data_IF_777327361379
#
_entry.id   IF_777327361379
#
_cell.length_a   1.000
_cell.length_b   1.000
_cell.length_c   1.000
_cell.angle_alpha   90.00
_cell.angle_beta   90.00
_cell.angle_gamma   90.00
#
_symmetry.space_group_name_H-M   'P 1'
#
loop_
_entity.id
_entity.type
_entity.pdbx_description
1 polymer ?
#
# COMPACT_ATOMS: atom_id res chain seq x y z
N UNK A 1 19.02 28.70 57.38
CA UNK A 1 17.60 28.46 56.64
C UNK A 1 17.21 28.92 55.37
N UNK A 2 17.16 30.29 55.33
CA UNK A 2 17.32 30.77 53.69
C UNK A 2 17.30 30.38 52.37
N UNK A 3 18.91 29.77 52.72
CA UNK A 3 19.65 29.00 51.69
C UNK A 3 19.56 27.56 51.38
N UNK A 4 18.90 26.54 52.01
CA UNK A 4 18.77 25.61 52.04
C UNK A 4 17.18 25.70 51.25
N UNK A 5 16.37 26.33 51.65
CA UNK A 5 15.12 26.66 51.02
C UNK A 5 15.29 27.00 49.69
N UNK A 6 16.31 28.04 49.24
CA UNK A 6 16.52 28.45 47.82
C UNK A 6 16.67 27.20 46.72
N UNK A 7 18.23 26.45 47.28
CA UNK A 7 18.81 25.06 46.78
C UNK A 7 17.79 24.27 46.69
N UNK A 8 16.38 23.62 47.59
CA UNK A 8 15.87 22.99 47.18
C UNK A 8 14.53 23.27 45.97
N UNK A 9 13.97 24.55 46.20
CA UNK A 9 13.46 25.50 45.34
C UNK A 9 14.00 24.98 43.64
N UNK A 10 15.40 25.08 43.57
CA UNK A 10 16.37 25.35 42.46
C UNK A 10 16.34 23.77 41.77
N UNK A 11 16.73 22.69 42.80
CA UNK A 11 16.49 21.44 42.43
C UNK A 11 15.09 21.04 42.32
N UNK A 12 14.11 20.87 42.37
CA UNK A 12 12.91 21.02 42.21
C UNK A 12 12.71 21.83 40.33
N UNK A 13 12.28 22.98 40.21
CA UNK A 13 12.76 23.81 38.97
C UNK A 13 13.31 23.21 37.92
N UNK A 14 14.43 22.62 38.26
CA UNK A 14 15.52 21.89 37.57
C UNK A 14 15.12 20.30 37.02
N UNK A 15 14.02 19.65 37.99
CA UNK A 15 13.63 18.57 37.99
C UNK A 15 12.26 18.78 36.73
N UNK A 16 11.94 19.68 36.41
CA UNK A 16 10.41 19.98 35.30
C UNK A 16 11.37 20.92 33.96
N UNK A 17 12.21 20.84 33.61
CA UNK A 17 13.11 20.76 32.38
C UNK A 17 11.79 19.17 31.35
N UNK A 18 10.29 19.36 31.20
CA UNK A 18 9.85 18.52 30.52
C UNK A 18 11.00 17.96 29.28
N UNK A 19 11.26 16.73 29.46
CA UNK A 19 12.18 15.70 28.48
C UNK A 19 10.79 15.93 27.38
N UNK A 20 11.60 16.33 26.26
CA UNK A 20 10.54 16.45 25.30
C UNK A 20 10.67 15.09 24.43
N UNK A 21 9.61 14.29 24.76
CA UNK A 21 9.56 13.19 24.47
C UNK A 21 9.67 13.04 22.86
N UNK A 22 10.71 12.43 22.18
CA UNK A 22 11.19 12.23 20.93
C UNK A 22 10.02 11.54 20.73
N UNK A 23 9.42 11.40 18.93
CA UNK A 23 8.31 10.29 18.70
C UNK A 23 9.16 8.81 18.35
N UNK A 24 8.71 7.86 18.29
CA UNK A 24 9.40 6.86 18.25
C UNK A 24 9.73 6.81 16.95
N UNK A 25 11.12 6.13 16.55
CA UNK A 25 11.65 5.69 15.64
C UNK A 25 10.83 5.38 14.26
N UNK A 26 10.36 6.02 13.49
CA UNK A 26 10.12 5.32 12.36
C UNK A 26 10.63 4.52 11.19
N UNK A 27 11.88 5.17 11.11
CA UNK A 27 13.19 4.30 10.36
C UNK A 27 14.73 3.78 11.00
N UNK A 28 15.39 3.79 10.47
CA UNK A 28 16.43 3.27 11.04
C UNK A 28 17.20 4.84 10.98
N UNK A 29 18.27 4.69 11.87
CA UNK A 29 18.88 5.54 12.63
C UNK A 29 19.91 6.26 10.92
N UNK A 30 20.20 7.47 11.05
CA UNK A 30 20.89 7.97 9.94
C UNK A 30 20.42 8.46 8.57
N UNK A 31 18.83 7.25 8.32
CA UNK A 31 18.51 7.08 7.05
C UNK A 31 17.38 8.32 6.52
N UNK A 32 17.37 9.04 5.63
CA UNK A 32 16.60 10.03 5.00
C UNK A 32 15.33 8.82 4.91
N UNK A 33 14.62 9.70 5.68
CA UNK A 33 13.05 9.52 5.66
C UNK A 33 11.66 10.18 5.31
N UNK A 34 12.06 11.08 4.36
CA UNK A 34 10.90 12.13 3.56
C UNK A 34 11.67 12.11 2.01
N UNK A 35 11.16 12.29 1.22
CA UNK A 35 11.34 12.52 -0.11
C UNK A 35 9.77 13.71 -0.87
N UNK A 36 10.41 14.43 -1.16
CA UNK A 36 9.08 15.54 -1.63
C UNK A 36 7.85 15.23 -0.77
N UNK A 37 6.55 15.80 -0.97
CA UNK A 37 5.60 15.50 -0.16
C UNK A 37 5.60 14.40 0.91
N UNK A 38 6.35 13.54 0.64
CA UNK A 38 5.68 11.90 1.37
C UNK A 38 7.01 12.07 2.29
N UNK A 39 6.86 12.33 3.67
CA UNK A 39 7.05 12.97 5.16
C UNK A 39 7.93 11.83 6.26
N UNK A 40 7.00 10.76 5.58
CA UNK A 40 7.18 9.24 6.64
C UNK A 40 7.51 8.41 5.86
N UNK A 41 8.42 7.63 5.89
CA UNK A 41 8.94 6.66 4.79
C UNK A 41 9.50 5.81 5.67
N UNK A 42 8.74 4.50 6.44
CA UNK A 42 9.39 3.78 7.59
C UNK A 42 10.20 2.65 7.13
N UNK A 43 10.87 2.29 7.63
CA UNK A 43 11.50 0.79 7.45
C UNK A 43 10.15 -0.25 7.84
N UNK A 44 10.41 -1.30 6.33
CA UNK A 44 11.90 -1.72 5.89
C UNK A 44 11.62 -0.65 4.62
N UNK A 45 11.19 0.77 4.61
CA UNK A 45 11.69 1.49 3.34
C UNK A 45 12.69 2.05 3.88
N UNK A 46 13.09 2.71 2.82
CA UNK A 46 14.04 3.49 2.96
C UNK A 46 15.10 4.29 1.31
N UNK A 47 15.22 5.23 1.78
CA UNK A 47 16.21 5.98 0.55
C UNK A 47 17.64 5.41 1.02
N UNK A 48 18.31 5.31 -0.46
CA UNK A 48 20.07 5.43 -0.38
C UNK A 48 20.51 4.50 -0.10
N UNK A 49 21.27 4.19 1.19
CA UNK A 49 22.29 3.14 1.31
C UNK A 49 21.78 2.45 1.27
N UNK A 50 22.17 1.08 1.33
CA UNK A 50 21.70 -0.38 1.25
C UNK A 50 20.87 -0.89 2.98
N UNK A 51 21.72 -0.22 3.76
CA UNK A 51 21.49 -0.54 4.86
C UNK A 51 19.98 0.57 5.52
N UNK A 52 19.78 1.08 4.47
CA UNK A 52 18.32 1.95 5.10
C UNK A 52 17.07 1.46 4.50
N UNK A 53 16.94 0.15 3.67
CA UNK A 53 15.89 -0.56 3.55
C UNK A 53 16.30 -1.80 3.75
N UNK A 54 15.18 -2.56 3.71
CA UNK A 54 15.22 -4.27 4.07
C UNK A 54 15.60 -5.22 2.72
N UNK A 55 15.23 -5.15 1.71
CA UNK A 55 15.76 -5.47 0.16
C UNK A 55 14.91 -4.58 -0.66
N UNK A 56 15.68 -4.71 -2.20
CA UNK A 56 15.79 -4.18 -2.87
C UNK A 56 13.91 -3.55 -3.51
N UNK A 57 13.04 -4.82 -3.24
CA UNK A 57 11.51 -4.12 -3.18
C UNK A 57 11.15 -2.90 -2.36
N UNK A 58 12.23 -2.72 -0.82
CA UNK A 58 11.32 -1.75 -0.57
C UNK A 58 12.75 -0.67 -0.62
N UNK A 59 13.16 -0.09 -1.46
CA UNK A 59 14.35 0.99 -1.81
C UNK A 59 13.42 1.90 -2.71
N UNK A 60 13.71 3.37 -1.85
CA UNK A 60 12.71 4.18 -2.69
C UNK A 60 13.99 5.13 -3.56
N UNK A 61 13.47 5.33 -4.53
CA UNK A 61 14.49 6.55 -5.04
C UNK A 61 13.65 8.13 -5.15
N UNK A 62 14.65 8.71 -4.75
CA UNK A 62 13.97 10.51 -4.74
C UNK A 62 14.26 10.84 -6.22
N UNK A 63 13.95 11.10 -6.79
CA UNK A 63 13.89 12.08 -8.34
C UNK A 63 12.83 13.57 -8.02
N UNK A 64 13.08 14.32 -9.18
CA UNK A 64 12.49 15.78 -9.22
C UNK A 64 11.28 15.76 -8.86
N UNK A 65 10.43 14.51 -9.16
CA UNK A 65 9.13 14.19 -9.43
C UNK A 65 7.88 13.76 -8.25
N UNK A 66 9.14 13.04 -7.26
CA UNK A 66 8.36 12.36 -6.66
C UNK A 66 9.49 11.51 -5.88
N UNK A 67 8.73 10.89 -4.81
CA UNK A 67 8.88 8.94 -4.38
C UNK A 67 8.63 7.91 -5.15
N UNK A 68 9.94 7.06 -5.63
CA UNK A 68 9.17 6.05 -6.24
C UNK A 68 9.83 4.41 -5.44
N UNK A 69 8.84 3.70 -5.77
CA UNK A 69 9.11 2.30 -5.63
C UNK A 69 10.30 1.68 -6.42
N UNK A 70 11.38 1.94 -6.71
CA UNK A 70 12.41 1.83 -7.62
C UNK A 70 12.14 0.52 -8.50
N UNK A 71 11.86 -1.11 -7.67
CA UNK A 71 11.62 -2.27 -9.01
C UNK A 71 10.42 -1.74 -9.95
N UNK A 72 9.66 -1.17 -9.23
CA UNK A 72 8.06 -1.09 -10.09
C UNK A 72 7.93 -0.07 -10.73
N UNK A 73 8.82 1.20 -10.48
CA UNK A 73 8.85 2.55 -11.04
C UNK A 73 7.45 3.25 -11.04
N UNK A 74 6.78 2.87 -9.63
CA UNK A 74 5.26 3.37 -8.88
C UNK A 74 5.96 4.47 -8.24
N UNK A 75 5.31 5.75 -8.37
CA UNK A 75 5.30 7.36 -7.37
C UNK A 75 4.60 6.41 -6.60
N UNK A 76 5.13 7.03 -5.03
CA UNK A 76 4.49 7.21 -3.65
C UNK A 76 3.98 7.89 -3.24
N UNK A 77 2.57 8.08 -2.58
CA UNK A 77 2.34 9.13 -2.01
C UNK A 77 1.90 9.10 -0.74
N UNK A 78 2.10 7.54 -0.08
CA UNK A 78 1.96 7.26 1.06
C UNK A 78 2.39 6.17 1.22
N UNK A 79 3.08 5.69 2.76
CA UNK A 79 3.43 4.57 3.15
C UNK A 79 2.52 4.25 4.55
N UNK A 80 2.07 3.02 4.95
CA UNK A 80 1.51 3.17 6.25
C UNK A 80 1.97 1.53 6.55
N UNK A 81 1.68 1.84 7.84
CA UNK A 81 1.99 0.61 9.38
C UNK A 81 0.67 0.29 9.64
N UNK A 82 0.30 -1.29 9.70
CA UNK A 82 -0.58 -1.20 10.72
C UNK A 82 -0.10 -1.16 12.14
N UNK A 83 -1.23 -0.12 12.52
CA UNK A 83 -1.14 0.47 14.08
C UNK A 83 -2.30 -0.16 14.97
N UNK A 84 -2.56 -1.12 14.24
CA UNK A 84 -3.58 -2.35 15.62
C UNK A 84 -3.62 -4.04 15.03
N UNK A 85 -4.12 -4.59 15.39
CA UNK A 85 -5.13 -5.43 14.91
C UNK A 85 -6.42 -5.56 13.95
N UNK A 86 -7.20 -4.48 14.58
CA UNK A 86 -8.32 -4.32 14.43
C UNK A 86 -8.19 -3.51 12.73
N UNK A 87 -7.36 -2.96 12.63
CA UNK A 87 -7.50 -1.60 11.34
C UNK A 87 -6.50 -1.78 10.18
N UNK A 88 -6.47 -1.91 9.77
CA UNK A 88 -5.23 -2.13 7.73
C UNK A 88 -4.47 -2.89 7.90
N UNK A 89 -4.08 -3.72 7.22
CA UNK A 89 -3.45 -4.46 6.58
C UNK A 89 -2.10 -2.75 6.62
N UNK A 90 -0.56 -3.70 6.40
CA UNK A 90 0.27 -2.47 6.15
C UNK A 90 0.26 -1.86 4.13
N UNK A 91 0.37 -1.08 3.97
CA UNK A 91 -0.08 -0.55 2.77
C UNK A 91 1.07 0.43 2.12
N UNK A 92 0.76 0.88 1.11
CA UNK A 92 1.30 1.83 0.16
C UNK A 92 0.78 2.96 -1.31
N UNK A 93 0.32 3.89 -0.96
CA UNK A 93 -0.61 4.18 -1.91
C UNK A 93 0.53 5.00 -3.01
N UNK A 94 -0.19 4.51 -3.95
CA UNK A 94 0.37 4.48 -5.28
C UNK A 94 0.07 5.43 -6.43
N UNK A 95 0.81 6.35 -7.39
CA UNK A 95 0.24 6.31 -8.75
C UNK A 95 0.32 5.06 -9.48
N UNK A 96 -0.87 4.75 -10.05
CA UNK A 96 -1.41 3.31 -10.78
C UNK A 96 -1.51 3.88 -12.44
N UNK A 97 -0.97 3.32 -13.27
CA UNK A 97 -1.23 3.27 -14.79
C UNK A 97 -2.34 3.27 -15.16
N UNK A 98 -2.96 3.93 -16.28
CA UNK A 98 -4.03 3.37 -17.00
C UNK A 98 -3.69 2.80 -18.15
N UNK A 99 -4.28 1.89 -18.57
CA UNK A 99 -3.86 0.96 -19.58
C UNK A 99 -5.60 1.27 -20.92
N UNK A 100 -5.15 1.63 -21.99
CA UNK A 100 -6.05 2.29 -23.35
C UNK A 100 -5.85 1.14 -24.07
N UNK A 101 -6.91 0.90 -24.77
CA UNK A 101 -7.06 -0.12 -25.93
C UNK A 101 -6.11 0.45 -27.11
N UNK A 102 -6.10 1.62 -27.33
CA UNK A 102 -4.96 2.33 -28.38
C UNK A 102 -4.05 3.28 -27.89
N UNK A 103 -2.65 3.26 -28.41
CA UNK A 103 -1.62 4.57 -27.63
C UNK A 103 -2.51 5.23 -28.56
N UNK A 104 -3.02 5.22 -29.50
CA UNK A 104 -3.84 7.11 -29.65
C UNK A 104 -5.01 7.62 -28.83
N UNK A 105 -5.28 6.52 -27.73
CA UNK A 105 -6.13 7.29 -26.70
C UNK A 105 -6.04 8.64 -25.83
N UNK A 106 -4.91 8.44 -25.40
CA UNK A 106 -3.90 8.53 -24.71
C UNK A 106 -2.61 10.07 -25.29
N UNK A 107 -3.40 11.22 -24.62
CA UNK A 107 -2.43 12.40 -25.95
C UNK A 107 -0.91 12.08 -24.66
N UNK A 108 -0.92 11.47 -23.87
CA UNK A 108 0.49 11.28 -23.06
C UNK A 108 0.76 9.74 -23.06
N UNK A 109 1.85 8.99 -22.84
CA UNK A 109 2.18 8.01 -23.04
C UNK A 109 1.38 6.82 -22.07
N UNK A 110 0.63 6.01 -22.78
CA UNK A 110 -0.41 4.43 -21.76
C UNK A 110 1.07 4.42 -21.32
N UNK A 111 0.43 4.35 -19.82
CA UNK A 111 1.56 3.48 -19.12
C UNK A 111 1.10 1.87 -19.26
N UNK A 112 2.24 1.09 -19.63
CA UNK A 112 2.51 -0.50 -19.81
C UNK A 112 1.79 -0.99 -18.35
N UNK A 113 1.49 -2.30 -18.34
CA UNK A 113 0.85 -2.93 -17.33
C UNK A 113 1.91 -2.93 -16.30
N UNK A 114 1.36 -3.40 -15.01
CA UNK A 114 2.18 -3.73 -14.18
C UNK A 114 2.41 -4.98 -13.29
N UNK A 115 3.42 -5.55 -13.17
CA UNK A 115 4.31 -6.82 -12.64
C UNK A 115 4.84 -6.65 -11.44
N UNK A 116 4.52 -7.27 -10.60
CA UNK A 116 5.02 -7.14 -9.05
C UNK A 116 5.17 -8.96 -8.62
N UNK A 117 4.92 -9.68 -9.29
CA UNK A 117 5.51 -11.01 -9.43
C UNK A 117 6.55 -11.60 -8.24
N UNK A 118 6.70 -12.27 -7.44
CA UNK A 118 7.74 -12.60 -6.67
C UNK A 118 7.88 -11.26 -5.56
N UNK A 119 7.38 -10.10 -5.99
CA UNK A 119 7.25 -9.24 -4.82
C UNK A 119 6.72 -9.15 -3.13
N UNK A 120 7.08 -8.33 -2.46
CA UNK A 120 6.54 -8.35 -1.27
C UNK A 120 5.40 -7.38 -1.07
N UNK A 121 4.67 -6.97 -2.37
CA UNK A 121 3.13 -6.07 -2.71
C UNK A 121 2.37 -7.21 -3.13
N UNK A 122 0.97 -6.83 -2.97
CA UNK A 122 -0.03 -7.01 -4.01
C UNK A 122 -1.13 -6.41 -4.17
N UNK A 123 -1.95 -5.90 -4.77
CA UNK A 123 -3.03 -4.85 -5.38
C UNK A 123 -3.58 -5.29 -3.78
N UNK A 124 -4.12 -4.38 -3.05
CA UNK A 124 -5.37 -4.73 -2.05
C UNK A 124 -6.96 -4.57 -2.37
N UNK A 125 -7.55 -5.57 -1.70
CA UNK A 125 -8.73 -5.77 -2.53
C UNK A 125 -9.66 -5.06 -2.01
N UNK A 126 -9.25 -3.44 -1.36
CA UNK A 126 -10.05 -2.18 -1.18
C UNK A 126 -10.01 -1.65 -2.85
N UNK A 127 -9.35 -2.21 -3.46
CA UNK A 127 -9.40 -1.78 -4.99
C UNK A 127 -9.94 -3.03 -5.81
N UNK A 128 -10.91 -1.47 -7.15
CA UNK A 128 -11.62 -2.06 -7.80
C UNK A 128 -10.79 -2.31 -9.12
N UNK A 129 -11.25 -3.22 -9.99
CA UNK A 129 -11.33 -2.82 -11.51
C UNK A 129 -11.95 -2.28 -12.40
N UNK A 130 -11.59 -0.92 -12.74
CA UNK A 130 -12.91 -0.21 -13.54
C UNK A 130 -12.41 -0.19 -15.22
N UNK A 131 -13.51 -0.05 -15.79
CA UNK A 131 -12.99 -0.35 -17.40
C UNK A 131 -13.76 0.41 -18.23
N UNK A 132 -13.79 1.87 -18.43
CA UNK A 132 -14.76 2.87 -19.21
C UNK A 132 -14.62 2.88 -20.86
N UNK A 133 -15.06 2.74 -21.05
CA UNK A 133 -16.04 2.75 -22.92
C UNK A 133 -17.11 2.08 -22.92
N UNK A 134 -17.56 2.67 -24.59
CA UNK A 134 -18.94 2.04 -25.18
C UNK A 134 -18.48 0.21 -25.62
N UNK A 135 -19.44 -0.42 -25.76
CA UNK A 135 -19.40 -2.00 -26.23
C UNK A 135 -17.97 -2.71 -26.07
N UNK A 136 -17.34 -1.72 -24.44
CA UNK A 136 -16.23 -2.28 -23.96
C UNK A 136 -16.30 -3.93 -23.30
N UNK A 137 -15.59 -4.55 -23.29
CA UNK A 137 -15.27 -6.25 -23.25
C UNK A 137 -13.46 -5.81 -22.60
N UNK A 138 -13.74 -5.83 -21.38
CA UNK A 138 -11.86 -5.37 -20.60
C UNK A 138 -11.71 -6.70 -19.68
N UNK A 139 -10.28 -7.55 -20.10
CA UNK A 139 -10.35 -8.70 -19.58
C UNK A 139 -9.05 -8.55 -18.96
N UNK A 140 -8.63 -8.70 -18.01
CA UNK A 140 -7.25 -8.47 -17.11
C UNK A 140 -6.86 -9.94 -17.47
N UNK A 141 -5.52 -9.64 -17.62
CA UNK A 141 -4.47 -10.75 -18.59
C UNK A 141 -3.67 -10.96 -17.46
N UNK A 142 -2.86 -12.30 -17.20
CA UNK A 142 -1.68 -13.13 -16.09
C UNK A 142 -2.60 -12.74 -15.03
N UNK A 143 -3.82 -13.02 -14.82
CA UNK A 143 -4.12 -13.92 -13.64
C UNK A 143 -5.10 -14.70 -12.92
N UNK A 144 -4.46 -16.14 -14.13
CA UNK A 144 -4.27 -17.12 -14.24
C UNK A 144 -4.08 -17.96 -12.80
N UNK A 145 -5.45 -18.84 -12.18
CA UNK A 145 -6.29 -19.42 -13.15
C UNK A 145 -7.75 -18.34 -13.06
N UNK A 146 -7.72 -17.40 -12.22
CA UNK A 146 -8.95 -16.76 -12.37
C UNK A 146 -8.74 -15.62 -13.75
N UNK A 147 -9.83 -15.37 -14.08
CA UNK A 147 -10.21 -14.61 -15.01
C UNK A 147 -11.32 -13.25 -14.27
N UNK A 148 -10.76 -12.28 -14.19
CA UNK A 148 -11.58 -10.92 -13.89
C UNK A 148 -11.25 -9.99 -14.98
N UNK A 149 -12.63 -9.75 -15.69
CA UNK A 149 -13.13 -8.79 -16.29
C UNK A 149 -14.63 -8.09 -16.19
N UNK A 150 -14.46 -6.96 -17.16
CA UNK A 150 -16.23 -6.31 -16.87
C UNK A 150 -16.11 -5.59 -18.53
N UNK A 151 -17.50 -5.79 -18.54
CA UNK A 151 -18.23 -5.13 -19.81
C UNK A 151 -19.15 -4.44 -19.52
N UNK A 152 -19.57 -3.55 -20.70
CA UNK A 152 -20.28 -2.21 -20.50
C UNK A 152 -20.50 -1.92 -21.87
N UNK A 153 -21.62 -1.24 -22.13
CA UNK A 153 -22.81 -0.80 -23.41
C UNK A 153 -22.74 0.66 -23.26
N UNK A 154 -23.31 1.47 -24.24
CA UNK A 154 -23.93 2.41 -24.19
C UNK A 154 -25.17 2.96 -24.77
N UNK A 155 -25.60 1.48 -25.18
CA UNK A 155 -27.02 1.59 -24.80
C UNK A 155 -27.89 2.49 -24.27
N UNK A 156 -28.67 3.89 -24.72
CA UNK A 156 -29.55 4.54 -23.45
C UNK A 156 -30.74 3.81 -23.41
N UNK A 157 -31.28 2.96 -23.60
CA UNK A 157 -32.22 2.43 -22.92
C UNK A 157 -32.04 1.46 -21.95
N UNK A 158 -30.90 1.24 -21.64
CA UNK A 158 -30.35 0.77 -20.06
C UNK A 158 -30.08 1.69 -19.25
N UNK A 159 -30.13 3.03 -19.25
CA UNK A 159 -30.32 4.32 -18.29
C UNK A 159 -30.89 3.97 -17.40
N UNK A 160 -30.90 3.28 -16.16
CA UNK A 160 -31.87 3.32 -15.13
C UNK A 160 -31.59 4.98 -14.43
N UNK A 161 -32.63 5.34 -14.01
CA UNK A 161 -32.15 7.19 -13.47
C UNK A 161 -31.53 7.01 -12.51
N UNK A 162 -30.85 6.13 -11.86
CA UNK A 162 -29.98 6.24 -10.40
C UNK A 162 -28.69 6.81 -10.60
N UNK A 163 -28.47 7.55 -11.06
CA UNK A 163 -27.10 8.76 -10.83
C UNK A 163 -25.70 8.01 -11.73
N UNK A 164 -24.61 9.08 -10.98
CA UNK A 164 -23.52 8.51 -12.05
C UNK A 164 -22.42 7.20 -11.29
N UNK A 165 -23.38 6.28 -11.64
CA UNK A 165 -22.98 4.46 -10.87
C UNK A 165 -22.43 4.16 -12.26
N UNK A 166 -20.95 3.67 -11.81
CA UNK A 166 -20.27 2.87 -12.96
C UNK A 166 -20.98 0.97 -13.06
N UNK A 167 -22.12 1.02 -13.38
CA UNK A 167 -22.60 -0.19 -13.53
C UNK A 167 -22.88 -0.49 -14.78
N UNK A 168 -22.23 -0.68 -15.85
CA UNK A 168 -22.96 -1.56 -17.25
C UNK A 168 -22.76 -0.27 -17.97
N UNK A 169 -23.37 1.06 -17.75
CA UNK A 169 -23.61 2.02 -19.07
C UNK A 169 -22.31 3.06 -19.46
N UNK A 170 -21.84 2.40 -20.48
CA UNK A 170 -20.16 3.37 -20.62
C UNK A 170 -18.95 3.59 -19.23
N UNK A 171 -19.37 2.42 -18.50
CA UNK A 171 -18.12 1.98 -17.35
C UNK A 171 -18.97 1.04 -16.94
N UNK A 172 -17.87 0.25 -16.63
CA UNK A 172 -18.31 -1.13 -15.81
C UNK A 172 -16.84 -1.53 -14.31
N UNK A 173 -17.17 -2.34 -13.41
CA UNK A 173 -16.65 -2.61 -12.23
C UNK A 173 -16.37 -4.17 -12.00
N UNK A 174 -15.41 -4.18 -11.58
CA UNK A 174 -15.33 -5.47 -10.96
C UNK A 174 -14.33 -5.76 -9.85
N UNK A 175 -14.79 -6.64 -8.69
CA UNK A 175 -13.87 -6.82 -7.59
C UNK A 175 -12.65 -7.66 -7.83
N UNK A 176 -11.66 -7.20 -7.27
CA UNK A 176 -10.14 -8.44 -7.46
C UNK A 176 -9.97 -9.19 -6.40
N UNK A 177 -9.67 -10.44 -6.62
CA UNK A 177 -8.72 -11.26 -6.37
C UNK A 177 -7.81 -10.88 -4.74
N UNK A 178 -7.80 -11.38 -3.60
CA UNK A 178 -6.55 -11.23 -2.70
C UNK A 178 -5.07 -11.64 -3.09
N UNK A 179 -3.76 -11.26 -3.21
CA UNK A 179 -3.11 -11.91 -3.52
C UNK A 179 -2.22 -11.00 -5.46
N UNK A 180 -3.40 -10.72 -6.10
CA UNK A 180 -2.98 -10.60 -7.43
C UNK A 180 -1.58 -9.49 -7.42
N UNK A 181 -0.61 -9.76 -8.23
CA UNK A 181 0.36 -8.83 -8.11
C UNK A 181 1.06 -8.23 -9.51
N UNK A 182 -0.17 -8.84 -10.65
CA UNK A 182 -0.12 -8.43 -11.74
C UNK A 182 -1.46 -7.30 -12.14
N UNK A 183 -1.28 -6.09 -13.08
CA UNK A 183 -2.58 -5.30 -13.78
C UNK A 183 -2.28 -5.30 -14.97
N UNK A 184 -2.29 -6.00 -16.41
CA UNK A 184 -2.17 -5.76 -17.49
C UNK A 184 -3.90 -6.35 -17.70
N UNK A 185 -4.27 -5.41 -19.15
CA UNK A 185 -5.26 -5.40 -19.63
C UNK A 185 -5.38 -5.72 -20.90
N UNK A 186 -6.15 -6.38 -21.44
CA UNK A 186 -6.88 -6.66 -23.30
C UNK A 186 -8.46 -6.02 -22.98
N UNK A 187 -8.35 -5.76 -24.55
CA UNK A 187 -9.93 -5.67 -24.79
C UNK A 187 -10.14 -6.65 -26.21
N UNK A 188 -10.88 -7.38 -25.96
CA UNK A 188 -11.34 -7.96 -27.10
C UNK A 188 -12.15 -7.56 -27.67
N UNK A 189 -11.94 -7.54 -28.70
CA UNK A 189 -13.15 -7.56 -29.96
C UNK A 189 -14.68 -7.32 -29.58
N UNK A 190 -15.77 -7.06 -29.55
CA UNK A 190 -17.25 -7.32 -29.36
C UNK A 190 -17.67 -7.50 -31.06
N UNK A 191 -17.65 -8.65 -31.31
CA UNK A 191 -18.02 -9.01 -32.58
C UNK A 191 -19.17 -8.37 -33.33
N UNK A 192 -20.14 -7.45 -33.11
CA UNK A 192 -21.13 -6.96 -33.48
C UNK A 192 -21.09 -5.06 -34.49
N UNK A 193 -19.90 -4.66 -34.16
CA UNK A 193 -19.89 -3.54 -35.11
C UNK A 193 -18.54 -3.04 -35.32
N UNK A 194 -18.30 -3.53 -36.80
CA UNK A 194 -17.08 -2.55 -36.92
C UNK A 194 -17.17 -1.56 -37.32
N UNK A 195 -17.13 -0.95 -36.22
CA UNK A 195 -17.13 1.34 -36.15
C UNK A 195 -17.50 1.83 -35.63
N UNK A 196 -17.72 1.54 -34.26
CA UNK A 196 -17.47 2.18 -33.46
C UNK A 196 -16.03 2.61 -32.64
N UNK A 197 -15.21 3.25 -33.31
CA UNK A 197 -14.05 3.54 -32.82
C UNK A 197 -13.74 4.41 -31.87
N UNK A 198 -14.23 4.10 -30.79
CA UNK A 198 -14.13 4.87 -29.06
C UNK A 198 -13.01 4.15 -28.22
N UNK A 199 -12.29 5.40 -27.80
CA UNK A 199 -11.23 4.81 -26.77
C UNK A 199 -11.90 3.78 -25.27
N UNK A 200 -11.60 2.78 -25.10
CA UNK A 200 -11.39 2.02 -24.20
C UNK A 200 -9.91 2.39 -23.10
N UNK A 201 -10.40 2.30 -21.53
CA UNK A 201 -9.81 2.62 -20.93
C UNK A 201 -9.52 1.52 -19.97
N UNK A 202 -8.60 0.95 -19.11
CA UNK A 202 -9.36 0.60 -17.44
C UNK A 202 -7.87 0.70 -16.60
N UNK A 203 -8.34 0.94 -15.24
CA UNK A 203 -7.62 0.82 -14.29
C UNK A 203 -7.64 0.51 -12.76
N UNK A 204 -7.26 0.56 -12.23
CA UNK A 204 -7.46 0.26 -10.76
C UNK A 204 -7.50 1.05 -10.17
N UNK A 205 -8.41 1.60 -8.98
CA UNK A 205 -8.79 2.53 -7.96
C UNK A 205 -9.02 2.08 -6.71
N UNK A 206 -8.93 2.79 -5.49
CA UNK A 206 -9.83 2.49 -4.21
C UNK A 206 -11.34 3.13 -4.46
N UNK A 207 -12.05 2.46 -3.52
CA UNK A 207 -13.44 2.55 -3.86
C UNK A 207 -14.15 3.50 -3.27
N UNK A 208 -13.31 4.47 -2.28
CA UNK A 208 -14.12 6.12 -1.84
C UNK A 208 -13.05 7.09 -3.10
N UNK A 209 -12.02 6.84 -3.67
CA UNK A 209 -11.80 7.44 -4.49
C UNK A 209 -12.56 7.69 -5.90
N UNK A 210 -13.65 6.16 -6.26
CA UNK A 210 -14.11 6.40 -7.26
C UNK A 210 -15.76 7.56 -7.00
N UNK A 211 -16.15 7.27 -5.91
CA UNK A 211 -17.18 7.74 -5.51
C UNK A 211 -16.76 9.52 -5.67
N UNK A 212 -15.82 9.97 -5.64
CA UNK A 212 -15.30 11.22 -5.18
C UNK A 212 -14.85 11.79 -6.57
N UNK A 213 -15.25 10.70 -7.65
CA UNK A 213 -15.02 11.40 -9.20
C UNK A 213 -16.49 11.37 -9.73
N UNK A 214 -16.66 12.37 -10.69
CA UNK A 214 -17.60 12.47 -11.70
C UNK A 214 -17.47 10.93 -12.84
N UNK A 215 -16.90 9.98 -12.60
CA UNK A 215 -17.09 8.89 -13.75
C UNK A 215 -18.19 8.76 -14.63
N UNK A 216 -17.61 8.98 -15.86
CA UNK A 216 -17.03 8.07 -17.00
C UNK A 216 -16.08 9.37 -17.88
N UNK A 217 -16.51 10.47 -17.64
CA UNK A 217 -15.48 11.88 -18.70
C UNK A 217 -14.45 12.38 -18.41
N UNK A 218 -13.96 12.07 -17.46
CA UNK A 218 -12.45 12.20 -17.17
C UNK A 218 -11.24 11.86 -17.36
N UNK A 219 -11.44 10.27 -17.42
CA UNK A 219 -10.58 9.19 -17.37
C UNK A 219 -9.36 9.82 -18.60
N UNK A 220 -9.99 10.38 -19.68
CA UNK A 220 -8.98 10.68 -20.73
C UNK A 220 -7.79 11.91 -21.06
N UNK A 221 -8.65 12.50 -19.82
CA UNK A 221 -7.82 13.63 -18.84
C UNK A 221 -6.73 13.66 -18.38
N UNK A 222 -6.12 12.58 -17.41
CA UNK A 222 -5.30 12.19 -16.82
C UNK A 222 -4.62 10.95 -17.25
N UNK A 223 -3.13 11.34 -16.51
CA UNK A 223 -2.38 10.38 -16.92
C UNK A 223 -2.12 9.28 -15.88
N UNK A 224 -2.94 9.21 -14.44
CA UNK A 224 -2.24 8.22 -13.42
C UNK A 224 -3.55 7.98 -12.99
N UNK A 225 -4.29 7.15 -12.26
CA UNK A 225 -5.14 7.08 -10.81
C UNK A 225 -3.90 6.96 -9.75
N UNK A 226 -4.39 8.27 -9.24
CA UNK A 226 -3.49 8.46 -7.62
C UNK A 226 -3.91 7.62 -6.45
N UNK A 227 -5.33 7.02 -6.24
CA UNK A 227 -5.40 6.05 -5.20
C UNK A 227 -5.73 4.92 -5.43
N UNK A 228 -4.55 4.05 -5.96
CA UNK A 228 -4.22 2.61 -5.82
C UNK A 228 -3.67 2.05 -4.84
N UNK A 229 -4.01 0.89 -3.73
CA UNK A 229 -3.48 0.74 -2.91
C UNK A 229 -3.12 -0.62 -3.10
N UNK A 230 -1.68 -0.52 -2.50
CA UNK A 230 -0.78 -1.54 -2.53
C UNK A 230 -0.73 -2.81 -1.03
N UNK A 231 -1.20 -3.63 -0.51
CA UNK A 231 -0.83 -4.16 0.47
C UNK A 231 0.63 -4.52 0.26
N UNK A 232 1.32 -4.99 1.56
CA UNK A 232 2.91 -5.30 1.89
C UNK A 232 2.68 -6.07 2.94
N UNK A 233 3.70 -7.31 2.72
CA UNK A 233 4.18 -8.06 4.07
C UNK A 233 5.48 -8.11 3.56
N UNK A 234 6.38 -8.78 4.78
CA UNK A 234 7.63 -9.26 4.72
C UNK A 234 7.57 -10.89 4.72
N UNK A 235 8.02 -11.01 3.40
CA UNK A 235 8.52 -12.43 3.09
C UNK A 235 9.23 -13.46 3.82
N UNK A 236 9.39 -14.06 3.83
CA UNK A 236 10.97 -14.93 4.65
C UNK A 236 11.80 -15.60 3.53
N UNK A 237 11.64 -14.97 2.35
CA UNK A 237 12.88 -15.77 1.47
C UNK A 237 14.24 -15.00 1.37
N UNK A 238 14.17 -13.57 2.20
CA UNK A 238 16.06 -13.27 1.83
C UNK A 238 16.21 -13.83 3.70
N UNK A 239 17.88 -13.98 4.14
CA UNK A 239 18.40 -13.44 4.94
C UNK A 239 18.06 -12.48 5.88
N UNK A 240 17.92 -11.77 5.32
CA UNK A 240 18.24 -10.25 6.00
C UNK A 240 16.46 -10.44 6.92
N UNK A 241 15.01 -10.91 5.93
CA UNK A 241 13.87 -10.72 6.50
C UNK A 241 14.02 -12.15 7.45
N UNK A 242 14.94 -13.34 7.54
CA UNK A 242 14.55 -14.05 8.51
C UNK A 242 15.43 -13.31 9.53
N UNK A 243 16.60 -12.67 9.84
CA UNK A 243 17.47 -12.20 10.91
C UNK A 243 16.29 -10.55 11.55
N UNK A 244 15.51 -10.37 10.60
CA UNK A 244 14.36 -9.32 10.87
C UNK A 244 13.65 -10.45 11.96
N UNK A 245 12.77 -11.43 11.50
CA UNK A 245 12.20 -12.00 12.09
C UNK A 245 12.60 -12.99 13.71
N UNK A 246 13.71 -13.37 13.66
CA UNK A 246 14.57 -13.70 15.21
C UNK A 246 14.68 -12.76 16.13
N UNK A 247 15.13 -11.55 15.71
CA UNK A 247 14.89 -10.78 16.06
C UNK A 247 13.93 -10.08 17.00
N UNK A 248 12.71 -10.37 16.74
CA UNK A 248 11.73 -10.39 17.66
C UNK A 248 11.62 -11.19 18.86
N UNK A 249 11.95 -12.28 19.08
CA UNK A 249 12.16 -13.03 19.76
C UNK A 249 12.74 -12.22 20.94
N UNK A 250 13.18 -11.07 21.23
CA UNK A 250 14.02 -10.64 22.29
C UNK A 250 12.80 -9.46 22.77
N UNK A 251 12.31 -8.89 22.20
CA UNK A 251 11.04 -7.77 22.40
C UNK A 251 9.74 -8.17 22.78
N UNK A 252 9.79 -6.74 23.40
CA UNK A 252 8.14 -6.74 24.42
C UNK A 252 7.49 -5.22 23.21
N UNK A 253 6.28 -5.13 23.41
CA UNK A 253 5.52 -4.01 22.54
C UNK A 253 4.68 -4.33 21.27
N UNK A 254 5.05 -5.80 20.62
CA UNK A 254 4.73 -5.79 19.16
C UNK A 254 4.12 -7.20 19.13
N UNK A 255 3.60 -7.22 17.85
CA UNK A 255 2.83 -8.63 17.53
C UNK A 255 3.06 -8.63 15.94
N UNK A 256 2.76 -9.80 15.44
CA UNK A 256 3.00 -10.55 14.05
C UNK A 256 1.76 -11.14 13.71
N UNK A 257 1.30 -11.40 12.55
CA UNK A 257 0.66 -11.83 12.18
C UNK A 257 1.27 -12.74 11.04
N UNK A 258 1.51 -14.18 11.11
CA UNK A 258 2.19 -14.85 10.35
C UNK A 258 1.52 -15.78 9.29
N UNK A 259 1.53 -15.68 8.18
CA UNK A 259 0.62 -16.52 6.96
C UNK A 259 1.52 -17.70 6.60
N UNK A 260 0.68 -18.80 6.74
CA UNK A 260 1.34 -20.09 6.18
C UNK A 260 1.20 -20.26 4.59
N UNK A 261 2.03 -21.56 3.88
CA UNK A 261 2.31 -21.75 2.91
C UNK A 261 1.02 -21.80 1.96
N UNK A 262 1.18 -21.29 0.88
CA UNK A 262 0.10 -21.50 -0.53
C UNK A 262 -0.54 -22.65 -0.04
N UNK A 263 -2.25 -22.55 0.28
CA UNK A 263 -2.92 -23.96 0.46
C UNK A 263 -3.55 -24.05 1.61
N UNK A 264 -2.57 -23.48 2.84
CA UNK A 264 -3.14 -23.04 4.03
C UNK A 264 -3.94 -21.87 5.12
N UNK A 265 -5.19 -21.77 5.45
CA UNK A 265 -5.62 -21.01 5.61
C UNK A 265 -5.36 -20.62 7.01
N UNK A 266 -4.56 -20.81 7.56
CA UNK A 266 -4.04 -20.70 8.85
C UNK A 266 -2.67 -19.28 9.11
N UNK A 267 -3.40 -18.84 10.03
CA UNK A 267 -3.02 -17.53 10.93
C UNK A 267 -2.82 -17.75 11.90
N UNK A 268 -1.72 -17.44 12.20
CA UNK A 268 -1.18 -17.24 13.71
C UNK A 268 -0.63 -16.13 14.05
N UNK A 269 -0.93 -15.65 15.27
CA UNK A 269 -0.75 -14.60 15.84
C UNK A 269 0.04 -14.28 16.84
N UNK A 270 1.32 -13.67 16.86
CA UNK A 270 2.14 -14.39 17.73
C UNK A 270 2.25 -12.89 19.10
N UNK A 271 1.50 -13.17 19.99
CA UNK A 271 1.36 -12.01 20.73
C UNK A 271 2.83 -12.35 22.02
N UNK A 272 3.71 -11.39 21.80
CA UNK A 272 4.78 -11.00 23.04
C UNK A 272 5.55 -11.89 22.39
N UNK A 273 7.01 -11.98 22.84
CA UNK A 273 7.82 -12.64 22.70
C UNK A 273 7.93 -14.15 22.93
N UNK A 274 7.15 -14.67 23.71
CA UNK A 274 6.97 -15.78 24.21
C UNK A 274 6.38 -17.39 23.25
N UNK A 275 6.16 -16.64 22.16
CA UNK A 275 5.55 -17.94 21.15
C UNK A 275 5.94 -17.08 19.53
N UNK A 276 7.36 -17.42 19.38
CA UNK A 276 7.47 -17.40 17.88
C UNK A 276 8.90 -18.55 17.53
N UNK A 277 7.83 -19.83 17.62
CA UNK A 277 8.35 -21.34 17.32
C UNK A 277 8.01 -21.94 16.35
N UNK A 278 7.22 -20.95 15.10
CA UNK A 278 6.78 -21.53 13.92
C UNK A 278 7.70 -20.92 12.98
N UNK A 279 8.26 -22.33 12.69
CA UNK A 279 9.05 -22.65 11.47
C UNK A 279 8.40 -22.80 10.23
N UNK A 280 7.28 -22.51 9.92
CA UNK A 280 5.93 -22.88 8.67
C UNK A 280 5.54 -21.80 8.58
N UNK A 281 6.05 -21.14 8.35
CA UNK A 281 5.51 -19.45 7.89
C UNK A 281 6.15 -18.91 6.67
N UNK A 282 5.35 -18.19 5.36
CA UNK A 282 5.61 -17.80 4.18
C UNK A 282 5.93 -16.07 4.52
N UNK A 283 5.33 -15.86 4.63
CA UNK A 283 5.30 -14.07 4.94
C UNK A 283 4.61 -13.47 6.37
N UNK A 284 4.65 -12.41 7.11
CA UNK A 284 4.27 -12.13 8.17
C UNK A 284 4.09 -10.25 8.31
N UNK A 285 3.49 -9.86 8.84
CA UNK A 285 2.82 -8.02 9.60
C UNK A 285 2.58 -8.54 10.78
N UNK A 286 3.15 -7.12 11.27
CA UNK A 286 3.84 -6.24 12.76
C UNK A 286 3.10 -5.41 12.80
N UNK A 287 2.50 -5.32 14.13
CA UNK A 287 2.22 -4.13 14.48
C UNK A 287 2.58 -3.64 15.86
N UNK A 288 2.64 -2.78 16.54
CA UNK A 288 2.90 -1.98 17.72
C UNK A 288 1.57 -2.34 18.72
N UNK A 289 1.45 -3.33 19.90
CA UNK A 289 0.47 -3.97 20.34
C UNK A 289 -0.04 -2.77 21.56
N UNK A 290 -1.48 -2.42 21.76
CA UNK A 290 -2.12 -1.43 22.87
C UNK A 290 -0.37 -0.89 24.00
N UNK A 291 -0.79 0.20 23.81
CA UNK A 291 0.30 0.83 24.74
C UNK A 291 1.45 1.14 24.31
N UNK A 292 1.52 0.87 23.06
CA UNK A 292 2.76 0.86 22.14
C UNK A 292 2.87 1.69 20.90
N UNK A 293 3.83 2.62 20.73
CA UNK A 293 3.74 3.23 19.38
C UNK A 293 4.77 3.26 18.63
N UNK A 294 5.16 3.33 17.40
CA UNK A 294 6.47 3.45 16.07
C UNK A 294 6.29 2.80 15.32
N UNK A 295 7.90 1.98 14.93
CA UNK A 295 7.77 1.33 14.29
C UNK A 295 8.07 -0.60 14.24
N UNK A 296 7.47 -1.47 14.45
CA UNK A 296 7.31 -3.13 15.14
C UNK A 296 8.52 -3.13 13.85
N UNK A 297 9.19 -3.03 12.85
CA UNK A 297 9.74 -3.86 12.07
C UNK A 297 11.54 -3.04 12.53
N UNK A 298 11.94 -2.34 13.42
CA UNK A 298 13.02 -1.57 14.23
C UNK A 298 13.05 -2.37 15.55
N UNK A 299 14.64 -2.87 15.27
CA UNK A 299 14.82 -2.36 16.84
C UNK A 299 14.03 -2.38 18.11
N UNK A 300 14.10 -1.06 18.54
CA UNK A 300 13.43 -0.63 19.48
C UNK A 300 12.30 0.42 19.16
N UNK A 301 12.03 -0.29 17.97
CA UNK A 301 10.79 0.35 17.40
C UNK A 301 9.27 0.85 17.98
N UNK A 302 8.82 -0.28 18.44
CA UNK A 302 7.41 -0.02 19.42
C UNK A 302 8.33 0.70 20.85
N UNK A 303 7.78 1.50 20.96
CA UNK A 303 8.15 2.30 22.54
C UNK A 303 6.47 2.92 23.12
N UNK A 304 7.08 2.54 25.21
CA UNK A 304 5.81 2.61 25.60
C UNK A 304 5.22 3.88 25.08
N UNK A 305 3.79 4.17 24.90
CA UNK A 305 3.06 5.45 25.14
C UNK A 305 3.09 5.86 26.82
N UNK A 306 3.90 6.85 27.51
CA UNK A 306 3.82 7.98 28.61
C UNK A 306 2.72 8.37 28.49
N UNK A 307 1.59 8.46 29.50
CA UNK A 307 0.30 9.04 29.54
C UNK A 307 0.88 10.57 29.82
N UNK A 308 0.44 11.26 29.05
CA UNK A 308 0.61 12.67 29.35
C UNK A 308 -0.26 13.44 30.19
N UNK A 309 0.47 13.49 31.41
CA UNK A 309 -0.33 13.71 32.66
C UNK A 309 -0.01 15.34 32.92
#
# INVERSE_FOLDING_TARGET
MAVQFVIRITFLLLLTYGLAEAAPPIGKSDCQNHCGNVTNIPYPFGIGSSQCYMDDWFEIVCNRSGAFLKRINMEVLEISIQTSRRYADNTVLVKSPIISSNPSCTSMSSGGGVNMKGSPFTFSVSNNFISVGCDNSAIMTETDPMIIGCKSNCDTSLINDKGNTCSGYNCCEATIPSGLQTFNVSFPSTDDKKGQEGCRYAFLAEEEWLYNISLPFSVEKIDFIPAVVLDWRIYNWTKGSLQMFESFTIRQGFACRLYSTPGSNYEYYSYESKVIKSTNFSKFGCWCVWGYEGNPYLPTGCEVLMPTW
#
